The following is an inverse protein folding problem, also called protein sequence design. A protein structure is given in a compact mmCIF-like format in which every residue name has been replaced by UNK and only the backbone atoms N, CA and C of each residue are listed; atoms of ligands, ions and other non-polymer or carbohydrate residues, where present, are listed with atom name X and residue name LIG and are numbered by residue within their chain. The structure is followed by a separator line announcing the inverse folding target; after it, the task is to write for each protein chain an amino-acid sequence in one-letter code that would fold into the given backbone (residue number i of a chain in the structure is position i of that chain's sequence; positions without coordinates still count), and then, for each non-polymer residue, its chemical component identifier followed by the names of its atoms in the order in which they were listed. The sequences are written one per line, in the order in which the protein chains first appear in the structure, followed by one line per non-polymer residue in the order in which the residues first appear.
data_IF_178598913330
#
_entry.id   IF_178598913330
#
_cell.length_a   1.000
_cell.length_b   1.000
_cell.length_c   1.000
_cell.angle_alpha   90.00
_cell.angle_beta   90.00
_cell.angle_gamma   90.00
#
_symmetry.space_group_name_H-M   'P 1'
#
loop_
_entity.id
_entity.type
_entity.pdbx_description
1 polymer ?
#
# COMPACT_ATOMS: atom_id res chain seq x y z
N UNK A 1 9.13 -13.25 -61.38
CA UNK A 1 8.13 -14.09 -60.79
C UNK A 1 8.01 -13.74 -59.63
N UNK A 2 6.87 -13.16 -58.96
CA UNK A 2 6.87 -12.78 -56.67
C UNK A 2 5.98 -13.84 -56.80
N UNK A 3 6.00 -14.86 -56.20
CA UNK A 3 5.66 -16.27 -55.39
C UNK A 3 5.02 -15.22 -53.93
N UNK A 4 3.90 -14.79 -53.71
CA UNK A 4 3.21 -14.55 -52.19
C UNK A 4 2.77 -15.77 -51.61
N UNK A 5 3.15 -15.83 -50.44
CA UNK A 5 2.22 -16.59 -49.86
C UNK A 5 1.43 -15.81 -48.89
N UNK A 6 0.35 -16.39 -48.76
CA UNK A 6 -0.84 -15.44 -48.29
C UNK A 6 -0.92 -16.41 -46.55
N UNK A 7 -0.16 -15.63 -45.96
CA UNK A 7 -0.44 -16.49 -44.42
C UNK A 7 -1.16 -15.73 -43.97
N UNK A 8 -1.93 -16.49 -42.98
CA UNK A 8 -3.79 -15.71 -42.58
C UNK A 8 -2.97 -15.33 -41.50
N UNK A 9 -2.87 -14.17 -41.03
CA UNK A 9 -2.41 -13.38 -39.81
C UNK A 9 -3.86 -12.65 -38.71
N UNK A 10 -4.84 -13.17 -38.57
CA UNK A 10 -5.79 -12.53 -38.02
C UNK A 10 -5.56 -12.99 -36.55
N UNK A 11 -5.56 -13.98 -36.12
CA UNK A 11 -5.97 -14.35 -34.46
C UNK A 11 -4.58 -14.12 -33.69
N UNK A 12 -3.46 -13.66 -34.97
CA UNK A 12 -1.92 -13.36 -34.20
C UNK A 12 -2.49 -12.06 -33.90
N UNK A 13 -2.80 -11.21 -34.89
CA UNK A 13 -3.11 -9.74 -34.86
C UNK A 13 -4.27 -9.51 -33.38
N UNK A 14 -5.63 -9.93 -33.47
CA UNK A 14 -6.37 -9.97 -32.26
C UNK A 14 -5.43 -10.14 -31.06
N UNK A 15 -5.02 -11.33 -30.85
CA UNK A 15 -3.78 -11.40 -29.73
C UNK A 15 -2.67 -10.48 -29.26
N UNK A 16 -2.25 -10.04 -30.74
CA UNK A 16 -1.41 -8.88 -30.15
C UNK A 16 -2.28 -7.74 -29.72
N UNK A 17 -3.44 -6.50 -30.25
CA UNK A 17 -4.34 -6.09 -30.07
C UNK A 17 -4.74 -6.26 -28.38
N UNK A 18 -5.18 -7.53 -28.65
CA UNK A 18 -6.11 -7.52 -26.79
C UNK A 18 -4.69 -7.55 -25.81
N UNK A 19 -3.42 -8.41 -26.05
CA UNK A 19 -2.52 -7.84 -25.11
C UNK A 19 -2.19 -6.48 -25.30
N UNK A 20 -1.91 -5.88 -25.90
CA UNK A 20 -1.56 -4.04 -26.24
C UNK A 20 -2.70 -3.59 -25.31
N UNK A 21 -4.23 -3.97 -25.52
CA UNK A 21 -4.75 -3.20 -24.76
C UNK A 21 -4.86 -3.59 -23.26
N UNK A 22 -5.12 -4.91 -22.96
CA UNK A 22 -4.62 -5.15 -21.04
C UNK A 22 -3.53 -4.21 -21.32
N UNK A 23 -2.24 -4.48 -21.39
CA UNK A 23 -1.10 -4.01 -21.27
C UNK A 23 -1.49 -2.72 -20.70
N UNK A 24 -2.38 -1.48 -21.52
CA UNK A 24 -2.67 -0.30 -21.57
C UNK A 24 -3.80 -0.06 -20.27
N UNK A 25 -4.70 -1.24 -20.22
CA UNK A 25 -5.81 -0.88 -19.18
C UNK A 25 -4.94 -0.90 -17.78
N UNK A 26 -3.53 -2.42 -17.29
CA UNK A 26 -2.89 -2.59 -16.38
C UNK A 26 -1.93 -1.33 -15.94
N UNK A 27 -1.41 -0.77 -17.16
CA UNK A 27 -0.86 0.40 -16.67
C UNK A 27 -1.46 1.40 -16.39
N UNK A 28 -2.64 1.47 -16.55
CA UNK A 28 -3.74 2.71 -16.20
C UNK A 28 -4.08 2.35 -14.82
N UNK A 29 -4.59 1.55 -14.53
CA UNK A 29 -4.91 0.84 -13.40
C UNK A 29 -3.76 1.32 -12.04
N UNK A 30 -2.29 0.43 -12.59
CA UNK A 30 -1.00 0.92 -11.73
C UNK A 30 -1.14 2.10 -11.51
N UNK A 31 -1.16 3.01 -12.54
CA UNK A 31 -1.07 4.76 -12.27
C UNK A 31 -1.97 5.00 -11.41
N UNK A 32 -3.15 4.97 -11.88
CA UNK A 32 -4.04 5.24 -10.76
C UNK A 32 -4.12 5.00 -9.34
N UNK A 33 -3.83 3.68 -9.15
CA UNK A 33 -3.22 2.82 -7.74
C UNK A 33 -2.07 4.22 -7.01
N UNK A 34 -1.21 4.27 -7.89
CA UNK A 34 0.52 5.02 -7.35
C UNK A 34 -0.02 6.65 -6.64
N UNK A 35 -1.30 7.03 -7.32
CA UNK A 35 -1.83 8.17 -7.14
C UNK A 35 -2.45 8.19 -6.06
N UNK A 36 -3.37 7.25 -5.77
CA UNK A 36 -4.24 7.53 -4.84
C UNK A 36 -3.25 7.22 -3.47
N UNK A 37 -2.46 5.91 -3.54
CA UNK A 37 -1.73 5.78 -2.58
C UNK A 37 -1.07 6.93 -2.26
N UNK A 38 -0.24 8.05 -3.50
CA UNK A 38 0.25 9.22 -2.47
C UNK A 38 -0.65 9.94 -1.84
N UNK A 39 -1.99 10.08 -2.23
CA UNK A 39 -2.95 11.10 -2.08
C UNK A 39 -2.87 10.53 -0.18
N UNK A 40 -3.34 9.41 0.00
CA UNK A 40 -3.17 8.71 0.84
C UNK A 40 -1.53 8.86 2.05
N UNK A 41 -0.87 8.86 1.51
CA UNK A 41 0.67 9.44 2.10
C UNK A 41 -0.02 10.85 2.96
N UNK A 42 0.08 11.92 1.60
CA UNK A 42 0.04 13.00 2.08
C UNK A 42 -1.23 13.40 2.91
N UNK A 43 -2.58 12.78 3.13
CA UNK A 43 -3.38 13.05 4.15
C UNK A 43 -2.93 12.07 5.78
N UNK A 44 -2.07 11.08 5.69
CA UNK A 44 -1.30 10.72 6.95
C UNK A 44 -0.32 11.53 7.42
N UNK A 45 0.76 11.99 6.47
CA UNK A 45 1.30 12.78 7.29
C UNK A 45 1.00 14.00 7.61
N UNK A 46 0.32 14.94 6.82
CA UNK A 46 -0.07 16.13 7.62
C UNK A 46 -1.43 16.14 8.19
N UNK A 47 -1.91 14.78 8.82
CA UNK A 47 -3.01 14.42 10.11
C UNK A 47 -2.70 15.23 11.30
N UNK A 48 -2.73 16.25 11.80
CA UNK A 48 -2.86 16.74 13.00
C UNK A 48 -3.14 15.81 14.19
N UNK A 49 -3.36 14.68 14.06
CA UNK A 49 -3.68 13.53 14.73
C UNK A 49 -3.05 12.54 14.97
N UNK A 50 -1.94 11.46 16.14
CA UNK A 50 -0.96 10.78 15.82
C UNK A 50 -2.17 9.37 14.85
N UNK A 51 -1.35 9.16 14.02
CA UNK A 51 -1.97 8.31 13.48
C UNK A 51 -0.77 6.77 13.14
N UNK A 52 -1.13 5.67 13.48
CA UNK A 52 -0.72 4.24 13.19
C UNK A 52 -1.84 2.85 12.73
N UNK A 53 -1.20 2.26 11.96
CA UNK A 53 -1.41 1.15 11.27
C UNK A 53 -1.02 -0.05 11.92
N UNK A 54 -1.26 -1.00 12.15
CA UNK A 54 -1.07 -2.09 12.99
C UNK A 54 -1.66 -3.27 12.21
N UNK A 55 -0.05 -4.65 12.07
CA UNK A 55 -0.38 -5.87 11.63
C UNK A 55 -0.13 -6.78 12.72
N UNK A 56 -0.55 -7.93 13.17
CA UNK A 56 0.22 -9.07 14.17
C UNK A 56 0.63 -8.27 15.31
N UNK A 57 -0.17 -7.01 15.93
CA UNK A 57 1.00 -6.30 16.98
C UNK A 57 1.76 -5.69 16.64
N UNK A 58 2.40 -5.65 15.16
CA UNK A 58 3.44 -4.61 15.08
C UNK A 58 3.35 -3.60 14.60
N UNK A 59 3.80 -2.13 14.57
CA UNK A 59 2.64 -1.05 13.75
C UNK A 59 3.61 -0.83 12.56
N UNK A 60 3.08 -0.87 11.65
CA UNK A 60 3.74 -1.43 10.13
C UNK A 60 3.56 -0.33 9.20
N UNK A 61 3.08 0.47 9.89
CA UNK A 61 3.03 2.32 9.67
C UNK A 61 2.49 3.24 10.54
N UNK A 62 3.28 4.50 10.74
CA UNK A 62 2.97 5.91 11.65
C UNK A 62 3.01 7.17 10.99
N UNK A 63 2.50 8.00 11.21
CA UNK A 63 3.01 9.61 11.48
C UNK A 63 3.68 9.89 12.12
N UNK A 64 4.28 11.53 12.03
CA UNK A 64 5.28 12.07 12.36
C UNK A 64 4.99 12.73 14.14
N UNK A 65 3.07 13.27 13.93
CA UNK A 65 2.54 13.58 14.89
C UNK A 65 2.51 12.26 16.34
N UNK A 66 2.10 11.23 15.79
CA UNK A 66 2.43 10.04 16.59
C UNK A 66 3.52 9.66 17.15
N UNK A 67 5.03 9.88 16.41
CA UNK A 67 5.95 9.42 17.14
C UNK A 67 6.48 10.72 18.40
N UNK A 68 6.32 12.48 17.72
CA UNK A 68 6.19 12.78 18.41
C UNK A 68 5.60 13.01 20.01
N UNK A 69 4.48 12.45 20.19
CA UNK A 69 3.51 11.89 21.16
C UNK A 69 3.90 10.84 22.12
N UNK A 70 4.45 9.94 21.48
CA UNK A 70 4.94 9.08 22.02
C UNK A 70 6.62 8.63 22.38
N UNK A 71 7.42 10.09 21.91
CA UNK A 71 8.52 10.62 22.11
C UNK A 71 9.97 9.43 21.24
N UNK A 72 9.55 8.78 20.24
CA UNK A 72 10.16 8.57 18.95
C UNK A 72 10.88 9.73 17.97
N UNK A 73 11.87 9.24 17.42
CA UNK A 73 12.76 10.13 17.04
C UNK A 73 12.09 10.45 15.38
N UNK A 74 11.61 9.55 15.41
CA UNK A 74 10.67 9.95 14.34
C UNK A 74 9.67 8.47 13.40
N UNK A 75 8.59 8.70 12.68
CA UNK A 75 7.67 7.78 12.65
C UNK A 75 8.67 6.35 11.88
N UNK A 76 9.64 6.43 11.24
CA UNK A 76 10.31 5.08 11.26
C UNK A 76 11.04 4.45 11.89
N UNK A 77 11.32 4.74 13.12
CA UNK A 77 11.83 3.84 14.11
C UNK A 77 10.37 3.71 14.93
N UNK A 78 9.40 3.54 14.72
CA UNK A 78 7.84 3.56 15.37
C UNK A 78 7.41 1.56 14.70
N UNK A 79 8.46 1.79 13.29
CA UNK A 79 7.80 0.57 12.27
C UNK A 79 8.81 -0.88 12.84
N UNK A 80 7.74 -1.73 13.45
CA UNK A 80 8.16 -3.27 14.04
C UNK A 80 8.50 -2.94 14.94
N UNK A 81 7.88 -1.71 15.58
CA UNK A 81 7.76 -2.05 17.35
C UNK A 81 6.43 -2.47 18.08
N UNK A 82 6.06 -3.11 18.95
CA UNK A 82 5.06 -3.57 19.66
C UNK A 82 4.32 -2.82 19.96
N UNK A 83 2.89 -3.00 19.74
CA UNK A 83 1.99 -1.32 20.49
C UNK A 83 1.95 -1.94 22.08
N UNK A 84 1.83 -2.63 22.64
CA UNK A 84 2.52 -3.08 24.06
C UNK A 84 2.93 -1.67 25.20
N UNK A 85 3.95 -1.25 24.32
CA UNK A 85 4.36 0.30 24.99
C UNK A 85 3.29 1.13 24.94
N UNK A 86 1.84 1.70 24.55
CA UNK A 86 0.77 2.43 24.77
C UNK A 86 0.38 1.98 25.45
N UNK A 87 0.15 0.68 26.27
CA UNK A 87 -0.74 0.93 27.34
C UNK A 87 0.29 0.47 29.00
N UNK A 88 -0.25 0.92 29.84
CA UNK A 88 0.59 0.67 31.57
C UNK A 88 0.88 -0.72 31.97
N UNK A 89 0.19 -1.35 31.28
CA UNK A 89 0.26 -2.81 32.29
C UNK A 89 -0.17 -4.14 31.13
N UNK A 90 0.66 -5.25 30.99
CA UNK A 90 0.22 -5.90 29.76
C UNK A 90 -1.35 -6.45 30.04
N UNK A 91 -1.92 -6.49 31.29
CA UNK A 91 -3.38 -6.88 31.38
C UNK A 91 -3.64 -6.11 30.47
N UNK A 92 -3.51 -4.78 30.83
CA UNK A 92 -4.76 -3.62 30.06
C UNK A 92 -4.45 -4.21 28.22
N UNK A 93 -3.29 -4.65 27.89
CA UNK A 93 -2.88 -4.48 26.60
C UNK A 93 -3.44 -5.93 26.53
N UNK A 94 -3.75 -7.00 27.11
CA UNK A 94 -4.33 -8.42 26.49
C UNK A 94 -6.09 -7.91 26.74
N UNK A 95 -6.39 -7.32 27.69
CA UNK A 95 -8.04 -7.00 27.52
C UNK A 95 -8.20 -6.24 26.14
N UNK A 96 -7.60 -5.20 25.46
CA UNK A 96 -7.86 -4.45 24.56
C UNK A 96 -8.13 -5.37 24.00
N UNK A 97 -6.70 -6.62 23.55
CA UNK A 97 -6.25 -7.60 22.57
C UNK A 97 -7.54 -8.24 22.58
N UNK A 98 -8.34 -8.91 23.35
CA UNK A 98 -9.65 -9.72 23.12
C UNK A 98 -10.77 -8.57 22.82
N UNK A 99 -10.97 -7.82 22.79
CA UNK A 99 -12.32 -6.35 22.16
C UNK A 99 -12.53 -6.49 21.14
N UNK A 100 -11.30 -6.47 20.23
CA UNK A 100 -10.97 -6.02 18.95
C UNK A 100 -10.48 -7.26 17.89
#
# INVERSE_FOLDING_TARGET
RIVGTHIDITDRKETEEQIKLNQDLLNASKNRYKELARELEILIANAPVGIMFVSNDLIVRANHVLAALCRFPNAQAMIGALTSFLFVTSEEYLAFKETV
#
